data_IF_284117205334
#
_entry.id   IF_284117205334
#
_cell.length_a   1.000
_cell.length_b   1.000
_cell.length_c   1.000
_cell.angle_alpha   90.00
_cell.angle_beta   90.00
_cell.angle_gamma   90.00
#
_symmetry.space_group_name_H-M   'P 1'
#
loop_
_entity.id
_entity.type
_entity.pdbx_description
1 polymer ?
#
# COMPACT_ATOMS: atom_id res chain seq x y z
N UNK A 1 -7.78 -14.31 -30.19
CA UNK A 1 -7.18 -13.21 -30.44
C UNK A 1 -6.35 -13.16 -29.37
N UNK A 2 -4.73 -13.37 -29.87
CA UNK A 2 -3.36 -13.42 -29.25
C UNK A 2 -3.25 -12.13 -28.37
N UNK A 3 -3.73 -11.46 -27.53
CA UNK A 3 -2.55 -10.66 -26.41
C UNK A 3 -1.07 -11.44 -26.20
N UNK A 4 -0.60 -10.92 -26.95
CA UNK A 4 1.09 -11.21 -26.37
C UNK A 4 0.98 -10.66 -24.54
N UNK A 5 1.80 -11.19 -23.83
CA UNK A 5 1.88 -10.44 -22.56
C UNK A 5 2.61 -9.38 -22.45
N UNK A 6 2.23 -7.88 -22.39
CA UNK A 6 2.23 -7.00 -22.18
C UNK A 6 3.99 -7.28 -21.63
N UNK A 7 4.97 -7.17 -22.24
CA UNK A 7 6.72 -6.83 -21.53
C UNK A 7 6.62 -5.89 -20.54
N UNK A 8 7.11 -6.27 -19.90
CA UNK A 8 7.73 -5.55 -18.35
C UNK A 8 8.64 -4.67 -18.60
N UNK A 9 8.12 -3.37 -19.37
CA UNK A 9 8.91 -2.22 -19.91
C UNK A 9 9.54 -1.89 -18.72
N UNK A 10 10.91 -1.59 -18.71
CA UNK A 10 11.49 -1.16 -17.73
C UNK A 10 11.47 0.17 -18.55
N UNK A 11 10.98 1.23 -17.65
CA UNK A 11 11.00 2.84 -18.01
C UNK A 11 12.40 2.99 -18.35
N UNK A 12 12.61 3.27 -19.93
CA UNK A 12 13.52 4.30 -20.68
C UNK A 12 13.15 5.98 -20.38
N UNK A 13 13.77 6.35 -19.34
CA UNK A 13 13.89 8.10 -19.44
C UNK A 13 14.53 8.65 -20.03
N UNK A 14 15.51 8.18 -20.99
CA UNK A 14 16.13 8.83 -22.16
C UNK A 14 16.07 9.93 -22.36
N UNK A 15 14.66 10.46 -22.53
CA UNK A 15 13.72 11.38 -23.52
C UNK A 15 13.53 12.58 -23.01
N UNK A 16 13.09 12.14 -22.10
CA UNK A 16 12.54 13.44 -20.46
C UNK A 16 13.61 14.83 -20.45
N UNK A 17 12.94 15.92 -20.34
CA UNK A 17 13.28 16.99 -19.15
C UNK A 17 14.03 16.66 -18.40
N UNK A 18 15.59 17.02 -18.28
CA UNK A 18 15.88 15.93 -16.49
C UNK A 18 16.35 15.00 -16.80
N UNK A 19 16.37 13.90 -17.65
CA UNK A 19 16.70 12.81 -17.42
C UNK A 19 18.13 12.56 -18.07
N UNK A 20 19.20 13.48 -18.37
CA UNK A 20 20.11 13.71 -18.62
C UNK A 20 21.09 14.12 -17.18
N UNK A 21 20.33 14.88 -16.69
CA UNK A 21 20.77 14.81 -15.31
C UNK A 21 20.65 13.68 -13.95
N UNK A 22 19.15 13.69 -14.41
CA UNK A 22 18.92 12.15 -13.56
C UNK A 22 19.68 10.82 -13.68
N UNK A 23 19.93 10.74 -14.33
CA UNK A 23 21.08 9.72 -14.86
C UNK A 23 22.56 10.14 -14.38
N UNK A 24 23.18 11.26 -14.81
CA UNK A 24 24.33 11.97 -14.68
C UNK A 24 24.17 11.52 -12.42
N UNK A 25 22.90 11.88 -11.96
CA UNK A 25 23.03 11.51 -10.51
C UNK A 25 22.53 10.33 -10.32
N UNK A 26 22.28 9.29 -11.19
CA UNK A 26 22.06 7.85 -10.24
C UNK A 26 23.36 7.57 -10.77
N UNK A 27 24.32 7.63 -11.34
CA UNK A 27 25.84 7.44 -12.02
C UNK A 27 27.00 7.52 -10.90
N UNK A 28 26.18 8.95 -10.45
CA UNK A 28 26.89 9.64 -9.51
C UNK A 28 27.07 8.85 -8.11
N UNK A 29 25.40 8.58 -7.61
CA UNK A 29 25.38 7.70 -6.44
C UNK A 29 25.78 6.80 -6.41
N UNK A 30 25.55 5.90 -8.03
CA UNK A 30 26.39 4.54 -7.83
C UNK A 30 27.76 4.53 -7.05
N UNK A 31 28.52 5.40 -8.13
CA UNK A 31 29.63 6.01 -8.18
C UNK A 31 30.25 5.66 -6.38
N UNK A 32 29.89 6.91 -6.21
CA UNK A 32 30.07 7.13 -4.17
C UNK A 32 29.43 5.70 -3.54
N UNK A 33 28.44 5.30 -3.87
CA UNK A 33 28.04 3.90 -3.13
C UNK A 33 29.16 2.85 -3.67
N UNK A 34 29.61 2.49 -4.45
CA UNK A 34 30.71 2.09 -4.83
C UNK A 34 32.12 1.72 -3.87
N UNK A 35 32.71 3.40 -4.31
CA UNK A 35 33.29 3.75 -3.56
C UNK A 35 33.67 3.25 -1.77
N UNK A 36 32.24 3.50 -0.68
CA UNK A 36 32.34 3.52 0.35
C UNK A 36 32.08 1.48 0.60
N UNK A 37 31.71 1.38 -0.46
CA UNK A 37 31.47 -0.11 0.23
C UNK A 37 32.53 -0.72 -0.18
N UNK A 38 33.79 -0.41 -1.17
CA UNK A 38 34.51 -1.61 -1.77
C UNK A 38 35.65 -0.71 -0.37
N UNK A 39 35.71 0.39 0.24
CA UNK A 39 36.61 0.66 1.56
C UNK A 39 36.15 -0.24 2.33
N UNK A 40 35.12 -0.05 2.55
CA UNK A 40 34.62 -1.20 3.58
C UNK A 40 34.87 -2.61 3.67
N UNK A 41 34.64 -3.20 2.46
CA UNK A 41 35.05 -4.99 2.26
C UNK A 41 36.80 -4.86 2.07
N UNK A 42 37.56 -3.95 1.47
CA UNK A 42 38.89 -4.09 1.46
C UNK A 42 39.48 -3.77 3.04
N UNK A 43 39.11 -3.07 4.35
CA UNK A 43 38.86 -2.75 5.80
C UNK A 43 38.68 -4.64 6.00
N UNK A 44 37.43 -4.99 5.54
CA UNK A 44 37.07 -6.17 5.92
C UNK A 44 38.25 -7.11 5.90
N UNK A 45 38.33 -7.59 4.79
CA UNK A 45 38.76 -8.48 4.12
C UNK A 45 40.70 -8.13 4.86
N UNK A 46 41.11 -7.28 4.99
CA UNK A 46 42.80 -6.83 5.67
C UNK A 46 42.50 -7.14 7.36
N UNK A 47 41.49 -7.05 7.78
CA UNK A 47 40.91 -7.75 9.48
C UNK A 47 41.28 -9.24 8.91
N UNK A 48 40.83 -9.62 8.20
CA UNK A 48 40.86 -10.89 8.09
C UNK A 48 42.11 -11.69 7.61
N UNK A 49 42.98 -11.01 7.11
CA UNK A 49 44.29 -11.69 6.46
C UNK A 49 44.38 -12.21 5.03
N UNK A 50 43.10 -11.59 4.74
CA UNK A 50 43.17 -12.22 3.07
C UNK A 50 44.46 -11.24 2.35
N UNK A 51 44.66 -12.15 1.30
CA UNK A 51 45.47 -11.77 0.34
C UNK A 51 45.17 -10.96 -0.41
N UNK A 52 45.69 -9.09 -0.66
CA UNK A 52 45.18 -8.55 -1.31
C UNK A 52 43.52 -7.64 -1.59
N UNK A 53 43.51 -7.39 0.03
CA UNK A 53 42.08 -6.87 0.23
C UNK A 53 41.12 -6.38 -0.84
N UNK A 54 42.27 -5.07 -1.15
CA UNK A 54 41.60 -4.11 -2.10
C UNK A 54 40.64 -4.45 -3.46
N UNK A 55 41.81 -6.04 -4.24
CA UNK A 55 40.96 -6.72 -5.07
C UNK A 55 40.50 -7.53 -4.47
N UNK A 56 40.25 -8.37 -3.32
CA UNK A 56 39.21 -9.05 -3.17
C UNK A 56 37.83 -8.43 -2.66
N UNK A 57 37.66 -7.17 -2.54
CA UNK A 57 36.85 -5.62 -2.23
C UNK A 57 36.10 -5.60 -3.85
N UNK A 58 36.75 -5.69 -4.74
CA UNK A 58 36.56 -4.78 -5.83
C UNK A 58 35.53 -6.09 -6.69
N UNK A 59 36.16 -7.71 -6.68
CA UNK A 59 35.83 -8.77 -7.18
C UNK A 59 34.31 -9.30 -6.06
N UNK A 60 34.13 -9.17 -4.95
CA UNK A 60 33.18 -9.29 -4.37
C UNK A 60 32.05 -7.87 -4.61
N UNK A 61 32.75 -7.19 -4.41
CA UNK A 61 31.60 -5.90 -4.52
C UNK A 61 31.00 -5.88 -6.07
N UNK A 62 31.77 -6.77 -6.99
CA UNK A 62 30.97 -6.69 -8.27
C UNK A 62 30.53 -8.42 -8.50
N UNK A 63 30.84 -9.34 -8.05
CA UNK A 63 29.94 -10.26 -8.02
C UNK A 63 28.49 -9.77 -7.07
N UNK A 64 28.54 -9.21 -6.26
CA UNK A 64 27.08 -9.03 -5.90
C UNK A 64 26.23 -7.82 -6.02
N UNK A 65 26.73 -7.01 -7.02
CA UNK A 65 26.41 -5.96 -7.25
C UNK A 65 26.01 -5.63 -8.59
N UNK A 66 27.09 -6.15 -9.50
CA UNK A 66 27.07 -5.76 -11.26
C UNK A 66 26.14 -6.72 -11.81
N UNK A 67 25.43 -7.44 -11.50
CA UNK A 67 24.15 -8.41 -12.46
C UNK A 67 23.61 -7.70 -13.24
N UNK A 68 23.76 -8.93 -14.28
CA UNK A 68 23.10 -8.41 -16.00
C UNK A 68 22.23 -9.85 -16.44
N UNK A 69 21.45 -9.37 -17.24
CA UNK A 69 20.37 -10.09 -17.87
C UNK A 69 21.02 -10.87 -19.12
N UNK A 70 20.57 -12.32 -18.74
CA UNK A 70 21.42 -13.28 -19.80
C UNK A 70 21.34 -12.83 -21.01
N UNK A 71 20.03 -12.43 -21.54
CA UNK A 71 19.96 -12.01 -22.85
C UNK A 71 19.92 -11.17 -23.49
N UNK A 72 20.67 -9.95 -22.96
CA UNK A 72 21.10 -8.65 -23.19
C UNK A 72 22.72 -7.87 -22.63
N UNK A 73 23.15 -8.66 -22.25
CA UNK A 73 23.72 -8.35 -21.40
C UNK A 73 23.91 -6.78 -20.70
N UNK A 74 22.96 -5.90 -20.68
CA UNK A 74 22.35 -5.01 -20.03
C UNK A 74 22.43 -4.90 -18.47
N UNK A 75 23.12 -4.17 -17.84
CA UNK A 75 22.38 -4.47 -15.96
C UNK A 75 20.99 -4.41 -15.96
N UNK A 76 21.24 -5.36 -14.50
CA UNK A 76 19.94 -5.48 -14.05
C UNK A 76 19.83 -4.96 -13.38
N UNK A 77 18.46 -3.87 -13.34
CA UNK A 77 17.41 -3.37 -13.14
C UNK A 77 16.55 -3.39 -11.43
N UNK A 78 16.72 -4.12 -11.13
CA UNK A 78 16.14 -5.03 -10.07
C UNK A 78 16.29 -5.07 -8.84
N UNK A 79 15.92 -4.10 -7.71
CA UNK A 79 16.54 -3.99 -6.76
C UNK A 79 16.14 -5.16 -5.30
N UNK A 80 16.32 -6.79 -5.77
CA UNK A 80 16.22 -7.51 -5.42
C UNK A 80 17.60 -8.06 -4.88
N UNK A 81 18.86 -7.38 -5.55
CA UNK A 81 20.11 -7.44 -5.06
C UNK A 81 20.55 -5.82 -4.64
N UNK A 82 21.41 -5.88 -3.45
CA UNK A 82 22.21 -7.23 -2.66
C UNK A 82 21.55 -6.65 -0.83
N UNK A 83 20.61 -7.52 -0.37
CA UNK A 83 20.50 -8.11 0.84
C UNK A 83 19.91 -8.94 0.62
N UNK A 84 20.83 -10.30 2.06
CA UNK A 84 20.45 -11.95 2.45
C UNK A 84 19.15 -11.24 2.68
N UNK A 85 17.80 -11.69 2.44
CA UNK A 85 16.81 -11.63 3.01
C UNK A 85 16.27 -12.65 4.25
N UNK A 86 15.42 -11.85 4.83
CA UNK A 86 15.17 -12.40 6.37
C UNK A 86 14.29 -13.36 5.60
N UNK A 87 14.37 -13.90 4.30
CA UNK A 87 13.10 -14.95 3.93
C UNK A 87 13.15 -15.18 2.67
N UNK A 88 12.89 -16.49 2.25
CA UNK A 88 13.00 -17.07 0.87
C UNK A 88 12.31 -16.42 -0.41
N UNK A 89 11.73 -15.12 0.37
CA UNK A 89 11.08 -14.47 -1.26
C UNK A 89 12.12 -14.22 -1.75
N UNK A 90 11.77 -14.19 -3.25
CA UNK A 90 12.44 -14.38 -4.67
C UNK A 90 13.83 -15.05 -4.37
N UNK A 91 13.75 -16.00 -3.61
CA UNK A 91 15.19 -17.05 -3.56
C UNK A 91 16.37 -16.42 -3.59
N UNK A 92 16.75 -15.61 -2.86
CA UNK A 92 17.64 -14.81 -2.34
C UNK A 92 18.18 -14.20 -3.49
N UNK A 93 17.45 -13.93 -4.97
CA UNK A 93 17.80 -13.26 -5.80
C UNK A 93 18.25 -14.19 -6.74
N UNK A 94 18.41 -15.55 -6.10
CA UNK A 94 18.88 -16.47 -7.12
C UNK A 94 17.65 -17.10 -8.68
N UNK A 95 16.37 -16.72 -8.48
CA UNK A 95 14.97 -16.96 -9.16
C UNK A 95 14.86 -15.43 -9.87
N UNK A 96 16.33 -14.25 -9.77
CA UNK A 96 15.90 -13.10 -10.57
C UNK A 96 15.72 -13.30 -11.79
N UNK A 97 14.80 -12.46 -12.56
CA UNK A 97 14.73 -12.24 -14.16
C UNK A 97 15.37 -12.24 -14.94
N UNK A 98 16.98 -11.41 -14.36
CA UNK A 98 18.07 -11.63 -15.27
C UNK A 98 18.84 -12.59 -15.08
N UNK A 99 18.65 -13.58 -14.60
CA UNK A 99 19.53 -15.17 -14.49
C UNK A 99 18.59 -15.55 -15.74
N UNK A 100 17.10 -15.45 -16.00
CA UNK A 100 16.46 -15.97 -17.24
C UNK A 100 16.08 -16.20 -18.18
N UNK A 101 16.55 -16.95 -19.20
CA UNK A 101 16.32 -16.11 -20.87
C UNK A 101 15.06 -15.71 -20.91
N UNK A 102 14.65 -14.66 -21.92
CA UNK A 102 13.40 -14.53 -22.00
C UNK A 102 12.31 -15.51 -22.51
N UNK A 103 12.81 -17.03 -22.81
CA UNK A 103 11.65 -18.18 -22.69
C UNK A 103 12.06 -18.40 -21.65
N UNK A 104 12.35 -18.97 -20.71
CA UNK A 104 12.26 -19.36 -19.74
C UNK A 104 11.35 -18.31 -18.62
N UNK A 105 11.58 -17.10 -18.72
CA UNK A 105 10.81 -15.93 -17.99
C UNK A 105 9.49 -16.02 -18.57
N UNK A 106 8.73 -16.46 -19.88
CA UNK A 106 7.83 -16.43 -20.37
C UNK A 106 6.94 -17.64 -20.45
N UNK A 107 7.65 -19.13 -19.89
CA UNK A 107 7.22 -19.94 -19.62
C UNK A 107 7.41 -20.41 -17.93
N UNK A 108 7.47 -19.51 -17.36
CA UNK A 108 7.29 -19.17 -15.49
C UNK A 108 6.24 -18.30 -15.28
N UNK A 109 6.34 -17.51 -16.44
CA UNK A 109 4.65 -16.59 -16.00
C UNK A 109 3.65 -17.24 -16.65
N UNK A 110 3.46 -17.99 -17.60
CA UNK A 110 2.45 -19.21 -18.21
C UNK A 110 2.26 -19.61 -17.13
N UNK A 111 3.26 -20.85 -16.14
CA UNK A 111 2.98 -21.40 -15.39
C UNK A 111 2.81 -20.82 -13.99
N UNK A 112 2.61 -19.63 -13.69
CA UNK A 112 2.44 -18.94 -12.78
C UNK A 112 0.85 -18.62 -13.00
N UNK A 113 0.91 -17.99 -14.13
CA UNK A 113 -0.98 -17.81 -14.82
C UNK A 113 -1.79 -19.08 -14.40
N UNK A 114 -1.49 -20.51 -15.18
CA UNK A 114 -1.64 -21.10 -14.90
C UNK A 114 -2.29 -22.00 -13.53
N UNK A 115 -1.15 -21.94 -12.85
CA UNK A 115 -1.14 -22.20 -11.58
C UNK A 115 -2.33 -21.39 -10.39
N UNK A 116 -2.35 -20.06 -10.81
CA UNK A 116 -3.58 -19.06 -10.27
C UNK A 116 -4.65 -19.56 -10.53
N UNK A 117 -4.91 -19.51 -11.88
CA UNK A 117 -6.17 -20.12 -12.42
C UNK A 117 -6.69 -21.35 -12.24
N UNK A 118 -5.71 -22.31 -12.04
CA UNK A 118 -5.83 -23.67 -11.50
C UNK A 118 -6.49 -23.42 -9.96
N UNK A 119 -5.75 -22.59 -9.40
CA UNK A 119 -6.45 -22.66 -7.73
C UNK A 119 -7.69 -21.53 -7.81
N UNK A 120 -7.99 -20.98 -8.34
CA UNK A 120 -9.54 -20.41 -8.23
C UNK A 120 -10.11 -21.26 -8.83
N UNK A 121 -10.11 -21.98 -9.84
CA UNK A 121 -11.14 -23.17 -10.13
C UNK A 121 -11.01 -24.35 -9.23
N UNK A 122 -10.12 -24.89 -8.33
CA UNK A 122 -10.14 -25.27 -7.45
C UNK A 122 -11.61 -25.89 -6.15
N UNK A 123 -11.71 -26.41 -5.68
CA UNK A 123 -12.82 -26.17 -5.04
C UNK A 123 -12.55 -25.55 -3.33
N UNK A 124 -10.67 -25.27 -3.41
CA UNK A 124 -10.93 -24.16 -2.20
C UNK A 124 -10.47 -23.22 -2.76
N UNK A 125 -10.29 -22.64 -3.96
CA UNK A 125 -10.55 -21.23 -4.31
C UNK A 125 -12.41 -20.89 -4.98
N UNK A 126 -12.60 -22.03 -5.15
CA UNK A 126 -14.08 -21.30 -5.37
C UNK A 126 -14.93 -21.39 -4.03
N UNK A 127 -14.43 -22.35 -2.83
CA UNK A 127 -15.09 -21.45 -1.62
C UNK A 127 -14.53 -20.53 -1.42
N UNK A 128 -13.15 -19.64 -1.26
CA UNK A 128 -12.83 -18.05 -0.64
C UNK A 128 -13.47 -17.08 -1.47
N UNK A 129 -13.86 -17.73 -3.18
CA UNK A 129 -14.63 -17.01 -3.76
C UNK A 129 -15.99 -16.82 -3.19
N UNK A 130 -16.93 -17.56 -2.78
CA UNK A 130 -18.19 -17.93 -2.75
C UNK A 130 -18.40 -17.46 -0.78
N UNK A 131 -17.41 -17.72 -0.21
CA UNK A 131 -17.50 -17.43 1.03
C UNK A 131 -17.15 -15.13 0.73
N UNK A 132 -15.85 -14.87 0.01
CA UNK A 132 -16.36 -13.17 0.04
C UNK A 132 -17.60 -13.08 -0.73
N UNK A 133 -18.74 -13.70 -1.92
CA UNK A 133 -19.82 -13.41 -2.37
C UNK A 133 -20.81 -13.01 -1.31
N UNK A 134 -21.07 -14.04 -0.17
CA UNK A 134 -21.78 -14.16 1.02
C UNK A 134 -21.49 -12.77 1.94
N UNK A 135 -20.12 -13.14 2.55
CA UNK A 135 -19.52 -11.92 2.84
C UNK A 135 -20.57 -10.46 2.69
N UNK A 136 -20.16 -10.25 1.02
CA UNK A 136 -20.54 -8.68 0.32
C UNK A 136 -21.90 -8.80 0.46
N UNK A 137 -22.22 -9.68 0.21
CA UNK A 137 -24.48 -9.96 -0.13
C UNK A 137 -24.25 -9.51 1.40
N UNK A 138 -24.14 -10.41 2.78
CA UNK A 138 -24.29 -9.60 3.73
C UNK A 138 -24.10 -8.30 3.95
N UNK A 139 -23.23 -7.48 3.44
CA UNK A 139 -22.72 -6.00 3.65
C UNK A 139 -24.12 -5.41 2.79
N UNK A 140 -23.77 -5.92 1.58
CA UNK A 140 -24.90 -5.11 1.10
C UNK A 140 -26.31 -5.13 1.89
N UNK A 141 -27.16 -5.88 2.24
CA UNK A 141 -28.34 -6.31 3.12
C UNK A 141 -28.11 -5.45 4.39
N UNK A 142 -26.98 -5.58 5.27
CA UNK A 142 -26.71 -4.66 6.50
C UNK A 142 -26.69 -3.08 5.97
N UNK A 143 -26.43 -2.86 4.85
CA UNK A 143 -26.38 -1.37 4.22
C UNK A 143 -27.58 -0.79 4.15
N UNK A 144 -28.50 -1.71 3.49
CA UNK A 144 -29.88 -1.62 2.98
C UNK A 144 -30.56 -0.93 4.23
N UNK A 145 -30.24 -1.44 4.96
CA UNK A 145 -31.19 -1.02 6.50
C UNK A 145 -30.72 0.13 7.27
N UNK A 146 -29.58 0.75 6.57
CA UNK A 146 -28.42 1.67 7.42
C UNK A 146 -29.46 3.24 6.41
N UNK A 147 -30.14 3.89 7.33
CA UNK A 147 -30.79 6.13 6.58
C UNK A 147 -29.52 6.40 6.74
N UNK A 148 -29.09 7.20 5.44
CA UNK A 148 -28.44 8.22 5.14
C UNK A 148 -27.46 6.96 4.82
N UNK A 149 -26.47 6.55 4.84
CA UNK A 149 -25.40 5.98 4.43
C UNK A 149 -25.49 4.82 2.90
N UNK A 150 -24.31 5.54 2.08
CA UNK A 150 -24.24 5.45 1.13
C UNK A 150 -22.50 4.73 1.08
N UNK A 151 -22.43 3.57 0.86
CA UNK A 151 -20.93 2.73 0.46
C UNK A 151 -20.70 2.75 -1.33
N UNK A 152 -19.78 3.63 -1.62
CA UNK A 152 -19.70 3.72 -3.19
C UNK A 152 -18.56 2.39 -3.67
N UNK A 153 -17.18 2.35 -3.01
CA UNK A 153 -16.54 1.51 -3.09
C UNK A 153 -15.61 1.05 -1.74
N UNK A 154 -15.32 -0.08 -1.72
CA UNK A 154 -14.74 -0.97 -0.51
C UNK A 154 -13.98 -2.28 -0.67
N UNK A 155 -12.49 -2.60 0.22
CA UNK A 155 -11.72 -3.37 -0.35
C UNK A 155 -10.25 -3.09 -0.93
N UNK A 156 -9.76 -3.66 -1.32
CA UNK A 156 -7.91 -3.54 -1.48
C UNK A 156 -7.21 -4.45 -0.17
N UNK A 157 -6.29 -4.98 -1.17
CA UNK A 157 -5.68 -6.28 0.12
C UNK A 157 -4.68 -5.48 0.77
N UNK A 158 -3.79 -4.41 0.33
CA UNK A 158 -2.87 -3.76 1.37
C UNK A 158 -2.35 -2.40 0.30
N UNK A 159 -3.15 -1.54 0.56
CA UNK A 159 -4.49 -0.74 2.03
C UNK A 159 -5.88 -1.37 1.51
N UNK A 160 -6.02 -1.66 2.55
CA UNK A 160 -7.78 -1.61 2.90
C UNK A 160 -8.38 -0.45 2.77
N UNK A 161 -9.29 -0.23 2.17
CA UNK A 161 -9.51 1.51 1.26
C UNK A 161 -11.34 1.11 0.85
N UNK A 162 -12.07 2.28 2.01
CA UNK A 162 -13.85 2.40 2.11
C UNK A 162 -14.01 3.63 1.03
N UNK A 163 -14.62 3.94 0.53
CA UNK A 163 -15.31 5.45 0.25
C UNK A 163 -17.01 5.57 -0.03
N UNK A 164 -17.65 6.77 0.68
CA UNK A 164 -18.79 6.99 0.44
C UNK A 164 -19.61 7.91 0.90
N UNK A 165 -20.59 8.00 0.90
CA UNK A 165 -21.38 8.81 2.02
C UNK A 165 -22.05 8.92 3.54
N UNK A 166 -22.07 9.91 3.99
CA UNK A 166 -22.53 9.31 5.76
C UNK A 166 -23.38 10.74 6.39
N UNK A 167 -25.00 10.46 5.91
CA UNK A 167 -25.46 11.21 7.08
C UNK A 167 -25.24 12.71 6.17
N UNK A 168 -25.21 12.39 4.50
CA UNK A 168 -24.74 13.89 3.59
C UNK A 168 -23.00 14.86 3.43
N UNK A 169 -22.17 13.49 4.04
CA UNK A 169 -21.09 13.62 4.04
C UNK A 169 -19.94 12.44 2.93
N UNK A 170 -19.33 13.01 2.61
CA UNK A 170 -18.53 12.48 1.83
C UNK A 170 -17.28 11.85 2.91
N UNK A 171 -17.39 10.64 2.61
CA UNK A 171 -15.64 9.54 3.33
C UNK A 171 -15.10 9.01 2.97
N UNK A 172 -13.37 8.99 2.70
CA UNK A 172 -12.89 8.48 2.60
C UNK A 172 -12.32 7.28 3.75
N UNK A 173 -11.98 6.16 4.30
CA UNK A 173 -11.29 5.54 5.20
C UNK A 173 -9.96 4.70 4.36
N UNK A 174 -9.27 4.31 5.36
CA UNK A 174 -7.78 3.62 4.83
C UNK A 174 -7.59 3.13 5.85
N UNK A 175 -6.94 1.88 5.91
CA UNK A 175 -5.94 1.17 6.85
C UNK A 175 -4.91 0.98 5.69
N UNK A 176 -3.52 1.40 6.32
CA UNK A 176 -2.35 0.78 5.87
C UNK A 176 -1.17 0.43 6.85
N UNK A 177 -0.86 -0.64 7.19
CA UNK A 177 0.23 -0.66 8.06
C UNK A 177 -0.32 -1.35 8.99
N UNK A 178 -1.29 -1.47 9.63
CA UNK A 178 -1.79 -1.62 10.89
C UNK A 178 -2.63 -0.62 11.55
N UNK A 179 -2.06 0.95 10.78
CA UNK A 179 -3.09 2.11 10.87
C UNK A 179 -4.24 2.37 10.20
N UNK A 180 -5.45 3.57 10.83
CA UNK A 180 -6.27 3.68 9.74
C UNK A 180 -6.47 4.81 10.45
N UNK A 181 -7.02 5.73 9.35
CA UNK A 181 -7.70 6.73 9.50
C UNK A 181 -9.18 6.93 8.45
N UNK A 182 -9.58 8.21 9.11
CA UNK A 182 -11.09 8.42 8.79
C UNK A 182 -10.70 9.76 7.92
N UNK A 183 -11.29 10.41 6.57
CA UNK A 183 -11.53 11.63 6.28
C UNK A 183 -12.36 12.06 5.81
N UNK A 184 -12.91 13.30 6.00
CA UNK A 184 -14.45 13.82 5.89
C UNK A 184 -14.73 14.41 5.06
N UNK A 185 -15.74 14.73 4.05
CA UNK A 185 -15.75 16.43 3.18
C UNK A 185 -14.62 16.12 2.00
N UNK A 186 -14.46 15.13 1.22
CA UNK A 186 -12.88 14.44 0.70
C UNK A 186 -13.41 15.28 -0.91
N UNK A 187 -12.57 16.35 -1.08
CA UNK A 187 -12.19 17.37 -2.22
C UNK A 187 -10.91 17.30 -2.91
N UNK A 188 -11.24 17.70 -3.92
CA UNK A 188 -9.84 18.28 -4.82
C UNK A 188 -8.93 18.98 -4.10
N UNK A 189 -7.78 18.89 -3.76
CA UNK A 189 -6.73 19.69 -3.14
C UNK A 189 -5.84 19.96 -4.14
N UNK A 190 -5.92 20.31 -5.37
CA UNK A 190 -5.21 21.48 -5.50
C UNK A 190 -3.79 20.88 -6.37
N UNK A 191 -3.64 19.77 -5.73
CA UNK A 191 -2.21 18.85 -5.58
C UNK A 191 -2.20 18.09 -6.56
N UNK A 192 -1.55 17.68 -7.72
CA UNK A 192 -1.42 16.58 -8.81
C UNK A 192 -0.21 15.64 -8.64
N UNK A 193 -0.47 14.44 -8.72
CA UNK A 193 0.59 13.21 -8.22
C UNK A 193 0.34 12.49 -9.95
N UNK A 194 1.63 12.12 -10.09
CA UNK A 194 1.90 11.60 -11.46
C UNK A 194 1.23 10.12 -11.41
N UNK A 195 0.24 9.74 -11.91
CA UNK A 195 0.06 8.36 -12.15
C UNK A 195 0.41 8.04 -13.50
N UNK A 196 0.65 6.40 -13.32
CA UNK A 196 0.33 5.55 -15.12
C UNK A 196 -0.39 5.58 -15.40
N UNK A 197 -1.14 6.18 -16.57
CA UNK A 197 -2.43 5.95 -17.13
C UNK A 197 -2.76 4.92 -18.26
N UNK A 198 -1.58 4.36 -18.52
CA UNK A 198 -1.08 2.77 -19.33
C UNK A 198 -0.06 2.80 -19.79
N UNK A 199 0.13 2.25 -21.14
CA UNK A 199 0.80 1.79 -21.91
C UNK A 199 0.95 2.46 -23.28
N UNK A 200 1.64 3.20 -24.06
CA UNK A 200 1.40 2.98 -25.51
C UNK A 200 2.23 1.63 -25.91
N UNK A 201 1.48 1.58 -27.26
CA UNK A 201 1.88 0.28 -28.32
C UNK A 201 3.19 -0.06 -28.55
N UNK A 202 4.22 0.67 -27.98
CA UNK A 202 5.75 0.79 -28.00
C UNK A 202 6.55 0.12 -26.83
N UNK A 203 5.55 0.19 -25.85
CA UNK A 203 5.76 -0.33 -24.12
C UNK A 203 6.27 0.70 -23.62
N UNK A 204 6.18 2.17 -24.04
CA UNK A 204 6.58 3.02 -23.31
C UNK A 204 5.53 3.84 -22.12
N UNK A 205 5.89 4.07 -20.18
CA UNK A 205 4.59 4.03 -20.02
C UNK A 205 4.08 5.51 -20.23
N UNK A 206 3.05 5.27 -20.16
CA UNK A 206 1.66 6.63 -20.77
C UNK A 206 1.77 7.30 -19.17
N UNK A 207 1.71 8.80 -18.98
CA UNK A 207 2.22 9.38 -17.43
C UNK A 207 0.95 10.23 -17.63
N UNK A 208 -0.26 10.04 -16.77
CA UNK A 208 -1.07 11.63 -16.59
C UNK A 208 -0.64 11.87 -14.87
N UNK A 209 -1.83 13.08 -15.04
CA UNK A 209 -1.62 13.41 -13.76
C UNK A 209 -3.12 13.48 -13.23
N UNK A 210 -3.16 12.75 -11.79
CA UNK A 210 -4.25 12.79 -11.04
C UNK A 210 -4.35 13.56 -10.06
N UNK A 211 -5.60 14.62 -9.72
CA UNK A 211 -5.76 15.24 -8.52
C UNK A 211 -5.98 14.36 -7.19
N UNK A 212 -4.99 15.09 -6.28
CA UNK A 212 -5.41 14.24 -4.70
C UNK A 212 -6.55 15.00 -4.68
N UNK A 213 -7.48 13.90 -3.71
CA UNK A 213 -8.01 14.29 -3.11
C UNK A 213 -7.96 14.13 -1.57
N UNK A 214 -8.35 14.95 -1.01
CA UNK A 214 -8.22 15.25 0.50
C UNK A 214 -9.47 15.54 1.54
N UNK A 215 -9.60 14.86 2.10
CA UNK A 215 -10.47 15.76 3.23
C UNK A 215 -9.91 15.78 4.74
N UNK A 216 -10.96 16.27 5.88
CA UNK A 216 -11.01 16.98 6.85
C UNK A 216 -10.67 15.28 8.08
N UNK A 217 -9.69 15.19 8.37
CA UNK A 217 -9.48 13.97 9.44
C UNK A 217 -10.13 13.96 10.84
N UNK A 218 -10.88 13.35 11.13
CA UNK A 218 -12.03 12.91 11.94
C UNK A 218 -12.03 12.06 12.89
N UNK A 219 -10.97 10.97 12.65
CA UNK A 219 -10.43 9.92 13.15
C UNK A 219 -9.21 9.34 12.53
N UNK A 220 -8.42 8.58 13.38
CA UNK A 220 -7.39 7.69 13.19
C UNK A 220 -6.78 6.75 14.21
N UNK A 221 -6.87 5.86 14.18
CA UNK A 221 -6.45 4.54 15.35
C UNK A 221 -5.20 3.37 14.78
N UNK A 222 -5.36 2.22 15.02
CA UNK A 222 -4.71 1.37 14.79
C UNK A 222 -5.64 -0.49 14.38
N UNK A 223 -5.57 -1.05 13.74
CA UNK A 223 -6.58 -1.87 13.70
C UNK A 223 -6.53 -3.12 15.04
N UNK A 224 -6.35 -2.72 16.08
CA UNK A 224 -6.52 -3.08 17.58
C UNK A 224 -7.35 -2.20 18.02
N UNK A 225 -7.83 -1.66 17.74
CA UNK A 225 -8.82 -0.30 17.90
C UNK A 225 -10.28 -1.48 18.30
N UNK A 226 -10.76 -1.45 19.94
CA UNK A 226 -11.90 -1.77 20.32
C UNK A 226 -13.50 -1.47 18.85
N UNK A 227 -13.77 -2.53 18.39
CA UNK A 227 -14.78 -2.03 17.53
C UNK A 227 -14.34 -2.21 15.85
N UNK A 228 -13.48 -2.47 16.21
CA UNK A 228 -12.44 -2.53 14.25
C UNK A 228 -13.71 -3.34 13.41
N UNK A 229 -13.63 -4.30 13.50
CA UNK A 229 -14.25 -5.51 13.24
C UNK A 229 -13.40 -6.67 12.22
N UNK A 230 -13.57 -7.55 12.24
CA UNK A 230 -13.14 -8.79 11.52
C UNK A 230 -13.69 -9.12 10.11
N UNK A 231 -14.60 -8.58 9.93
CA UNK A 231 -16.09 -8.51 8.82
C UNK A 231 -16.59 -7.43 7.85
N UNK A 232 -16.73 -7.28 6.98
CA UNK A 232 -17.21 -6.59 5.90
C UNK A 232 -18.18 -5.53 6.81
N UNK A 233 -19.31 -6.17 7.56
CA UNK A 233 -20.13 -5.55 8.17
C UNK A 233 -19.41 -4.82 9.39
N UNK A 234 -18.95 -5.55 10.20
CA UNK A 234 -18.14 -5.27 11.07
C UNK A 234 -17.76 -3.63 11.21
N UNK A 235 -16.83 -4.05 10.03
CA UNK A 235 -15.85 -2.77 9.92
C UNK A 235 -16.64 -1.53 9.28
N UNK A 236 -17.94 -1.60 8.39
CA UNK A 236 -18.75 -0.66 7.94
C UNK A 236 -19.16 -0.40 8.92
N UNK A 237 -19.85 -0.96 9.99
CA UNK A 237 -20.60 -0.40 11.55
C UNK A 237 -19.53 0.87 12.24
N UNK A 238 -18.15 -0.17 12.37
CA UNK A 238 -17.11 1.02 12.71
C UNK A 238 -17.21 2.31 12.38
N UNK A 239 -16.74 2.24 10.78
CA UNK A 239 -16.45 3.80 10.00
C UNK A 239 -17.76 4.23 10.31
N UNK A 240 -18.55 4.00 10.39
CA UNK A 240 -20.04 4.71 10.21
C UNK A 240 -20.32 5.27 11.43
N UNK A 241 -20.78 4.69 12.43
CA UNK A 241 -20.48 5.37 13.89
C UNK A 241 -19.49 6.19 14.18
N UNK A 242 -18.10 6.09 13.61
CA UNK A 242 -17.04 6.91 14.17
C UNK A 242 -17.43 8.06 13.90
N UNK A 243 -18.18 8.31 12.48
CA UNK A 243 -18.26 9.08 11.34
C UNK A 243 -19.74 10.01 12.38
N UNK A 244 -20.70 9.36 12.84
CA UNK A 244 -21.82 9.52 12.92
C UNK A 244 -21.66 10.32 14.51
N UNK A 245 -20.70 9.61 15.18
CA UNK A 245 -19.95 10.28 16.62
C UNK A 245 -19.65 11.91 16.54
N UNK A 246 -18.69 11.51 15.49
CA UNK A 246 -18.01 12.43 15.27
C UNK A 246 -19.22 13.63 14.81
N UNK A 247 -20.02 13.65 13.56
CA UNK A 247 -21.20 14.66 13.56
C UNK A 247 -21.98 15.07 14.78
N UNK A 248 -22.40 14.16 15.87
CA UNK A 248 -23.28 14.27 16.40
C UNK A 248 -22.60 15.19 17.62
N UNK A 249 -21.38 14.88 17.61
CA UNK A 249 -20.65 16.02 18.54
C UNK A 249 -19.84 17.46 18.12
N UNK A 250 -20.12 17.45 16.80
CA UNK A 250 -20.07 19.11 16.39
C UNK A 250 -21.35 20.06 16.49
N UNK A 251 -22.70 19.07 16.13
CA UNK A 251 -23.84 19.89 16.77
C UNK A 251 -24.50 19.90 17.96
N UNK A 252 -23.75 19.06 18.84
CA UNK A 252 -24.43 19.17 20.28
C UNK A 252 -24.08 20.25 21.13
N UNK A 253 -25.64 21.02 21.41
CA UNK A 253 -25.12 21.77 22.89
C UNK A 253 -25.38 21.73 24.11
N UNK A 254 -25.73 20.28 23.94
CA UNK A 254 -26.13 19.41 25.70
C UNK A 254 -25.18 19.34 26.62
N UNK A 255 -23.58 19.82 25.67
CA UNK A 255 -22.11 19.33 26.64
C UNK A 255 -21.98 21.19 27.37
N UNK A 256 -22.57 22.43 27.39
CA UNK A 256 -22.60 23.33 27.62
C UNK A 256 -23.57 23.27 29.01
N UNK A 257 -24.65 22.41 28.60
CA UNK A 257 -25.55 22.40 29.68
C UNK A 257 -25.82 22.36 30.98
N UNK A 258 -26.43 22.35 32.28
CA UNK A 258 -26.68 22.48 33.59
C UNK A 258 -26.88 20.45 33.64
N UNK A 259 -25.93 19.51 33.67
CA UNK A 259 -26.12 18.40 34.07
C UNK A 259 -26.40 17.74 35.25
N UNK A 260 -26.48 18.99 36.34
CA UNK A 260 -26.92 18.51 37.68
C UNK A 260 -28.29 17.89 37.95
N UNK A 261 -28.91 18.10 37.49
CA UNK A 261 -30.13 16.59 37.18
C UNK A 261 -29.87 14.99 37.12
N UNK A 262 -29.47 14.74 36.32
CA UNK A 262 -28.36 13.88 35.60
C UNK A 262 -27.17 12.97 36.56
N UNK A 263 -26.86 13.89 36.75
CA UNK A 263 -25.59 13.51 38.07
C UNK A 263 -26.07 13.33 39.63
N UNK A 264 -27.81 13.82 39.76
CA UNK A 264 -28.00 13.17 40.75
C UNK A 264 -28.67 12.43 40.42
N UNK A 265 -29.54 12.38 39.26
CA UNK A 265 -30.21 10.54 38.95
C UNK A 265 -29.44 9.19 39.02
N UNK A 266 -27.65 9.56 38.73
CA UNK A 266 -26.29 8.87 38.01
C UNK A 266 -25.95 8.27 39.49
N UNK A 267 -25.93 9.59 40.45
CA UNK A 267 -24.93 9.21 41.75
C UNK A 267 -23.50 9.37 41.82
N UNK A 268 -23.10 10.29 40.61
CA UNK A 268 -21.67 10.07 39.96
C UNK A 268 -21.95 11.26 39.07
N UNK A 269 -20.76 11.88 39.03
CA UNK A 269 -20.43 12.64 37.94
C UNK A 269 -20.25 12.46 36.87
N UNK A 270 -20.60 13.35 36.07
CA UNK A 270 -21.07 13.04 34.77
C UNK A 270 -19.47 13.00 33.97
N UNK A 271 -18.43 12.52 33.24
CA UNK A 271 -17.61 12.41 32.39
C UNK A 271 -17.47 12.96 31.20
N UNK A 272 -18.74 12.50 30.73
CA UNK A 272 -19.09 12.70 29.42
C UNK A 272 -20.96 12.90 29.17
N UNK A 273 -20.80 13.44 27.80
CA UNK A 273 -21.92 14.05 27.72
C UNK A 273 -22.74 13.29 27.03
N UNK A 274 -24.11 12.18 27.87
CA UNK A 274 -25.39 11.42 27.45
C UNK A 274 -25.48 11.69 25.99
N UNK A 275 -25.76 12.65 25.42
CA UNK A 275 -26.29 13.12 24.10
C UNK A 275 -25.33 12.33 22.65
N UNK A 276 -23.94 12.95 23.14
CA UNK A 276 -22.72 12.64 21.54
C UNK A 276 -21.42 12.19 22.51
N UNK A 277 -21.34 11.65 23.56
CA UNK A 277 -19.78 11.33 24.12
C UNK A 277 -19.09 11.94 24.39
N UNK A 278 -18.76 13.23 24.26
CA UNK A 278 -18.05 14.43 24.50
C UNK A 278 -17.56 14.74 26.00
N UNK A 279 -16.06 14.22 26.11
CA UNK A 279 -16.01 14.31 27.42
C UNK A 279 -15.95 15.41 28.01
N UNK A 280 -16.48 16.07 29.73
CA UNK A 280 -16.03 17.04 29.70
C UNK A 280 -15.19 17.29 30.37
N UNK A 281 -15.20 18.97 30.42
CA UNK A 281 -14.02 18.79 31.30
C UNK A 281 -14.66 18.99 33.26
N UNK A 282 -14.09 18.45 33.74
CA UNK A 282 -13.70 18.02 35.15
C UNK A 282 -13.52 19.80 35.74
#
# INVERSE_FOLDING_TARGET
MDQEPEELYVTDFSTTPGAAEYREQLERARTEARRRYRDHLATVFDLQGAPEPEVLADVALDALTVWRYVDSGERCRCGCHPRLPETDLHDYGFACTCARTRQDRRRTWEQWRNNIQAFWESPEGQQITADERAAEAGLQTWLAGQQGVTVGSHGGLFPEQWDGDVDGHNFYFRERHGEWRIELDVRPSGRFVRTLAGTHSDGTPQYGQKELEQGDIIAHGTIDDDGYGATPVERAQFIIDTIRIHLARQICTLHHDDLSSIEALLGSPITWCPSCGTRLPT
#
